data_IF_346123563834
#
_entry.id   IF_346123563834
#
_cell.length_a   1.000
_cell.length_b   1.000
_cell.length_c   1.000
_cell.angle_alpha   90.00
_cell.angle_beta   90.00
_cell.angle_gamma   90.00
#
_symmetry.space_group_name_H-M   'P 1'
#
loop_
_entity.id
_entity.type
_entity.pdbx_description
1 polymer ?
#
# COMPACT_ATOMS: atom_id res chain seq x y z
N UNK A 1 1.92 7.34 -27.87
CA UNK A 1 1.05 8.22 -26.55
C UNK A 1 0.95 7.50 -25.19
N UNK A 2 0.95 6.42 -25.10
CA UNK A 2 1.04 6.00 -23.85
C UNK A 2 1.64 6.22 -22.89
N UNK A 3 2.98 6.59 -22.76
CA UNK A 3 4.57 7.44 -22.20
C UNK A 3 3.79 8.48 -21.17
N UNK A 4 2.94 9.50 -22.21
CA UNK A 4 2.64 10.88 -21.29
C UNK A 4 2.22 10.66 -20.56
N UNK A 5 0.73 9.72 -20.53
CA UNK A 5 -0.02 9.86 -19.51
C UNK A 5 0.81 9.05 -18.14
N UNK A 6 2.00 7.85 -18.40
CA UNK A 6 3.00 7.82 -17.31
C UNK A 6 3.59 8.76 -16.87
N UNK A 7 4.07 9.81 -17.01
CA UNK A 7 4.86 10.57 -16.60
C UNK A 7 3.92 11.65 -16.09
N UNK A 8 2.93 11.77 -16.05
CA UNK A 8 2.10 12.76 -15.42
C UNK A 8 1.33 12.16 -13.89
N UNK A 9 1.05 10.64 -14.33
CA UNK A 9 0.45 9.95 -13.19
C UNK A 9 1.83 10.08 -12.22
N UNK A 10 2.77 9.34 -12.51
CA UNK A 10 4.38 8.99 -11.60
C UNK A 10 4.54 10.65 -10.57
N UNK A 11 3.58 11.41 -11.54
CA UNK A 11 4.07 13.32 -10.72
C UNK A 11 3.02 13.78 -10.18
N UNK A 12 1.99 12.48 -9.59
CA UNK A 12 0.58 13.34 -9.12
C UNK A 12 0.39 12.48 -7.65
N UNK A 13 1.06 10.75 -7.96
CA UNK A 13 1.29 10.02 -6.49
C UNK A 13 1.84 10.90 -5.63
N UNK A 14 0.99 11.11 -4.16
CA UNK A 14 1.66 11.51 -3.17
C UNK A 14 2.77 10.75 -2.59
N UNK A 15 4.19 10.65 -2.49
CA UNK A 15 4.77 10.22 -1.80
C UNK A 15 5.64 10.95 -0.88
N UNK A 16 5.99 10.30 0.31
CA UNK A 16 7.26 10.32 1.41
C UNK A 16 8.46 9.62 0.87
N UNK A 17 9.21 10.37 1.36
CA UNK A 17 11.28 9.41 1.58
C UNK A 17 11.03 9.99 3.33
N UNK A 18 11.50 8.44 3.91
CA UNK A 18 11.93 8.79 5.45
C UNK A 18 12.89 7.42 5.93
N UNK A 19 13.92 7.84 6.50
CA UNK A 19 15.32 7.40 6.46
C UNK A 19 15.64 6.17 4.70
N UNK A 20 15.40 5.81 4.25
CA UNK A 20 15.34 4.85 2.85
C UNK A 20 14.19 4.18 2.48
N UNK A 21 12.61 4.27 3.49
CA UNK A 21 11.77 4.20 3.27
C UNK A 21 11.09 5.09 2.03
N UNK A 22 10.17 4.15 1.08
CA UNK A 22 9.66 5.15 -0.05
C UNK A 22 8.20 4.79 0.67
N UNK A 23 7.33 6.28 1.11
CA UNK A 23 5.89 6.14 1.39
C UNK A 23 5.17 6.28 -0.23
N UNK A 24 3.76 5.11 -0.45
CA UNK A 24 3.22 5.75 -1.52
C UNK A 24 2.06 5.71 -0.63
N UNK A 25 1.43 7.12 -0.59
CA UNK A 25 0.06 7.00 -0.67
C UNK A 25 -0.81 6.94 -1.82
N UNK A 26 -1.82 6.06 -1.45
CA UNK A 26 -3.09 6.37 -2.70
C UNK A 26 -4.25 7.37 -2.65
N UNK A 27 -4.37 7.88 -1.41
CA UNK A 27 -5.19 9.50 -1.51
C UNK A 27 -4.60 10.29 -0.63
N UNK A 28 -4.82 11.38 -1.13
CA UNK A 28 -3.84 12.70 -0.40
C UNK A 28 -4.08 13.09 0.97
N UNK A 29 -2.82 12.86 1.31
CA UNK A 29 -3.25 12.92 2.96
C UNK A 29 -1.50 13.96 3.30
N UNK A 30 -1.93 14.78 4.57
CA UNK A 30 -0.93 15.80 4.41
C UNK A 30 0.10 14.77 4.95
N UNK A 31 1.39 15.42 4.57
CA UNK A 31 2.53 15.21 5.27
C UNK A 31 3.03 14.42 6.69
N UNK A 32 2.53 15.69 7.51
CA UNK A 32 2.62 15.11 9.03
C UNK A 32 2.02 14.31 9.29
N UNK A 33 1.10 13.52 8.98
CA UNK A 33 0.21 12.70 9.20
C UNK A 33 1.15 11.28 8.78
N UNK A 34 1.95 11.57 7.62
CA UNK A 34 2.30 10.06 7.31
C UNK A 34 3.57 10.28 8.05
N UNK A 35 4.13 10.89 8.34
CA UNK A 35 5.49 11.08 9.24
C UNK A 35 5.04 10.29 10.41
N UNK A 36 4.23 11.08 11.26
CA UNK A 36 3.69 10.67 12.73
C UNK A 36 3.35 8.82 12.69
N UNK A 37 2.70 8.62 11.49
CA UNK A 37 2.37 7.20 11.55
C UNK A 37 3.54 6.56 11.32
N UNK A 38 4.52 6.79 10.62
CA UNK A 38 5.67 6.11 10.37
C UNK A 38 6.73 6.09 11.27
N UNK A 39 6.43 6.85 12.64
CA UNK A 39 7.34 7.43 13.74
C UNK A 39 6.91 6.07 14.32
N UNK A 40 5.45 6.03 14.82
CA UNK A 40 4.87 5.04 15.52
C UNK A 40 5.32 4.02 15.27
N UNK A 41 5.15 3.07 13.76
CA UNK A 41 5.81 2.17 12.97
C UNK A 41 7.53 1.70 13.41
N UNK A 42 8.23 2.68 13.22
CA UNK A 42 9.30 2.90 13.64
C UNK A 42 9.97 2.15 15.04
N UNK A 43 9.00 2.73 15.70
CA UNK A 43 9.23 3.07 17.50
C UNK A 43 8.68 1.29 17.66
N UNK A 44 8.29 0.68 17.30
CA UNK A 44 7.54 -0.61 17.22
C UNK A 44 8.99 -1.62 17.28
N UNK A 45 9.51 -1.73 18.06
CA UNK A 45 10.40 -3.15 17.87
C UNK A 45 10.81 -4.54 17.16
N UNK A 46 9.58 -4.89 17.15
CA UNK A 46 8.45 -6.06 16.58
C UNK A 46 8.51 -5.96 15.21
N UNK A 47 8.23 -4.36 14.74
CA UNK A 47 8.08 -4.49 13.18
C UNK A 47 9.34 -4.32 12.89
N UNK A 48 10.62 -3.17 13.79
CA UNK A 48 11.67 -3.35 12.84
C UNK A 48 12.37 -4.21 12.74
N UNK A 49 12.71 -5.07 13.38
CA UNK A 49 13.27 -7.01 13.29
C UNK A 49 12.83 -7.51 12.01
N UNK A 50 11.73 -7.09 11.87
CA UNK A 50 10.70 -7.72 10.63
C UNK A 50 10.89 -7.01 9.55
N UNK A 51 11.44 -5.41 9.27
CA UNK A 51 11.46 -4.72 8.22
C UNK A 51 12.96 -4.16 8.05
N UNK A 52 13.88 -5.27 7.93
CA UNK A 52 15.34 -5.38 8.11
C UNK A 52 16.04 -4.89 7.05
N UNK A 53 15.37 -4.71 5.47
CA UNK A 53 15.76 -4.64 4.34
C UNK A 53 16.07 -2.92 3.69
N UNK A 54 17.03 -3.36 2.95
CA UNK A 54 17.06 -1.99 2.36
C UNK A 54 15.86 -1.45 1.57
N UNK A 55 15.55 -2.38 0.71
CA UNK A 55 14.60 -2.44 -0.68
C UNK A 55 12.90 -1.78 0.31
N UNK A 56 12.62 -1.32 0.95
CA UNK A 56 11.65 -1.19 1.56
C UNK A 56 11.09 0.01 0.46
N UNK A 57 9.67 -0.68 0.40
CA UNK A 57 8.33 0.47 0.13
C UNK A 57 7.26 0.40 0.97
N UNK A 58 6.50 1.62 1.32
CA UNK A 58 5.01 1.52 2.25
C UNK A 58 3.87 1.74 1.76
N UNK A 59 3.49 1.01 1.69
CA UNK A 59 1.66 1.68 0.55
C UNK A 59 0.95 1.93 1.58
N UNK A 60 0.36 3.06 1.68
CA UNK A 60 -0.53 4.00 2.57
C UNK A 60 -2.11 3.90 1.86
N UNK A 61 -2.72 2.98 2.75
CA UNK A 61 -4.69 3.57 2.05
C UNK A 61 -5.62 3.25 3.24
N UNK A 62 -6.59 2.99 3.10
CA UNK A 62 -7.76 3.33 4.07
C UNK A 62 -7.76 1.48 4.22
N UNK A 63 -8.29 0.86 5.31
CA UNK A 63 -8.00 -0.36 5.64
C UNK A 63 -8.97 -1.00 4.58
N UNK A 64 -10.36 -0.49 4.49
CA UNK A 64 -11.14 -0.83 3.05
C UNK A 64 -11.16 -0.81 1.87
N UNK A 65 -9.99 -0.49 1.45
CA UNK A 65 -9.28 -0.20 0.07
C UNK A 65 -9.34 -1.75 -0.83
N UNK A 66 -10.36 -2.05 -1.21
CA UNK A 66 -10.76 -3.39 -1.97
C UNK A 66 -9.52 -4.00 -3.06
N UNK A 67 -8.67 -2.79 -3.69
CA UNK A 67 -7.58 -3.04 -4.30
C UNK A 67 -6.30 -3.48 -3.10
N UNK A 68 -6.46 -4.02 -2.22
CA UNK A 68 -4.94 -4.36 -1.40
C UNK A 68 -4.76 -6.03 -1.26
N UNK A 69 -6.01 -6.23 -2.31
CA UNK A 69 -5.79 -8.03 -2.75
C UNK A 69 -4.56 -8.13 -3.65
N UNK A 70 -5.03 -7.25 -4.15
CA UNK A 70 -3.64 -7.32 -5.46
C UNK A 70 -2.57 -7.37 -5.07
N UNK A 71 -1.76 -6.23 -3.86
CA UNK A 71 -0.69 -6.34 -3.51
C UNK A 71 -0.42 -7.59 -2.33
N UNK A 72 -1.24 -7.93 -1.63
CA UNK A 72 -1.17 -9.19 -0.57
C UNK A 72 -1.23 -10.40 -0.96
N UNK A 73 -1.78 -10.88 -1.99
CA UNK A 73 -2.47 -12.04 -2.18
C UNK A 73 -3.49 -12.82 -1.51
N UNK A 74 -4.01 -13.53 -2.40
CA UNK A 74 -5.38 -14.05 -1.86
C UNK A 74 -5.95 -14.63 -0.18
N UNK A 75 -4.38 -14.80 0.34
CA UNK A 75 -4.45 -15.02 1.66
C UNK A 75 -4.61 -14.04 3.04
N UNK A 76 -4.34 -12.44 2.36
CA UNK A 76 -4.44 -11.90 3.61
C UNK A 76 -6.12 -10.94 3.64
N UNK A 77 -6.26 -11.46 2.86
CA UNK A 77 -8.02 -11.06 2.70
C UNK A 77 -9.23 -11.84 3.61
N UNK A 78 -8.66 -12.88 3.35
CA UNK A 78 -9.49 -14.09 4.19
C UNK A 78 -9.86 -13.18 5.83
N UNK A 79 -8.53 -12.56 6.32
CA UNK A 79 -8.68 -12.57 8.13
C UNK A 79 -8.96 -11.03 7.71
N UNK A 80 -9.43 -10.08 7.16
CA UNK A 80 -10.15 -9.09 7.05
C UNK A 80 -11.80 -8.91 7.01
N UNK A 81 -12.41 -9.08 8.15
CA UNK A 81 -13.99 -9.21 8.13
C UNK A 81 -14.77 -10.07 7.24
N UNK A 82 -15.56 -10.86 8.02
CA UNK A 82 -16.36 -11.23 7.01
C UNK A 82 -17.22 -10.26 6.61
N UNK A 83 -17.03 -10.09 4.59
CA UNK A 83 -17.59 -9.15 3.93
C UNK A 83 -18.94 -10.21 3.56
N UNK A 84 -19.96 -9.29 4.14
CA UNK A 84 -21.39 -9.16 3.87
C UNK A 84 -21.79 -9.98 2.47
N UNK A 85 -22.05 -10.71 2.74
CA UNK A 85 -22.25 -11.63 0.82
C UNK A 85 -23.75 -11.33 0.25
N UNK A 86 -23.79 -9.42 0.02
CA UNK A 86 -24.86 -8.80 -0.92
C UNK A 86 -24.42 -9.37 -1.97
N UNK A 87 -25.22 -10.10 -3.09
CA UNK A 87 -25.22 -10.30 -4.69
C UNK A 87 -25.26 -8.49 -5.08
N UNK A 88 -24.46 -7.71 -5.24
CA UNK A 88 -24.14 -7.09 -6.62
C UNK A 88 -23.94 -7.16 -8.05
N UNK A 89 -24.48 -6.82 -8.86
CA UNK A 89 -23.84 -7.13 -9.72
C UNK A 89 -22.89 -6.62 -10.02
N UNK A 90 -21.64 -7.29 -11.10
CA UNK A 90 -20.11 -7.18 -11.17
C UNK A 90 -19.89 -5.71 -11.58
N UNK A 91 -20.22 -5.04 -12.74
CA UNK A 91 -20.11 -3.88 -12.97
C UNK A 91 -20.35 -2.24 -12.06
N UNK A 92 -21.43 -2.44 -11.44
CA UNK A 92 -21.71 -1.17 -10.66
C UNK A 92 -20.58 -1.32 -9.29
N UNK A 93 -20.10 -2.01 -8.90
CA UNK A 93 -19.18 -2.29 -7.73
C UNK A 93 -18.03 -1.59 -7.56
N UNK A 94 -17.55 -1.33 -9.06
CA UNK A 94 -16.11 -0.93 -9.43
C UNK A 94 -16.69 0.86 -9.34
N UNK A 95 -17.69 0.85 -9.93
CA UNK A 95 -18.26 2.08 -9.72
C UNK A 95 -18.75 2.88 -8.48
N UNK A 96 -19.04 2.57 -7.61
CA UNK A 96 -19.53 2.83 -6.21
C UNK A 96 -18.21 3.13 -5.28
N UNK A 97 -17.15 2.08 -5.45
CA UNK A 97 -15.14 2.72 -4.92
C UNK A 97 -14.99 3.82 -5.36
N UNK A 98 -15.08 4.33 -7.06
CA UNK A 98 -14.88 5.30 -7.63
C UNK A 98 -14.93 6.37 -6.88
N UNK A 99 -16.55 6.64 -6.93
CA UNK A 99 -16.90 7.74 -5.86
C UNK A 99 -16.09 8.00 -4.72
N UNK A 100 -15.89 6.65 -3.86
CA UNK A 100 -15.01 6.93 -2.39
C UNK A 100 -13.98 7.35 -2.95
N UNK A 101 -12.76 7.13 -3.79
CA UNK A 101 -12.33 7.67 -4.25
C UNK A 101 -11.85 9.36 -4.64
N UNK A 102 -12.73 9.34 -5.05
CA UNK A 102 -13.33 10.75 -5.61
C UNK A 102 -13.24 12.06 -4.48
N UNK A 103 -13.85 11.43 -3.09
CA UNK A 103 -14.44 12.02 -2.24
C UNK A 103 -13.46 12.14 -0.56
N UNK A 104 -12.11 12.43 -0.58
CA UNK A 104 -10.90 12.28 -0.18
C UNK A 104 -11.75 12.40 1.05
N UNK A 105 -12.49 13.63 1.66
CA UNK A 105 -13.12 14.09 3.07
C UNK A 105 -14.18 12.89 3.62
N UNK A 106 -14.31 11.77 2.96
CA UNK A 106 -14.92 11.07 3.53
C UNK A 106 -13.64 9.35 4.07
N UNK A 107 -12.89 9.90 4.22
CA UNK A 107 -11.55 9.34 4.46
C UNK A 107 -10.38 9.24 5.93
N UNK A 108 -11.10 10.84 6.01
CA UNK A 108 -10.73 11.49 7.26
C UNK A 108 -11.38 11.07 8.33
N UNK A 109 -10.59 10.09 8.86
CA UNK A 109 -11.17 9.34 10.18
C UNK A 109 -11.30 8.08 10.09
N UNK A 110 -11.24 7.35 8.99
CA UNK A 110 -11.39 6.43 8.73
C UNK A 110 -9.75 5.17 9.42
N UNK A 111 -9.70 3.81 10.23
CA UNK A 111 -8.89 2.91 9.87
C UNK A 111 -7.95 2.98 8.90
N UNK A 112 -6.42 3.15 9.24
CA UNK A 112 -5.62 3.23 7.56
C UNK A 112 -5.03 2.00 8.13
N UNK A 113 -4.27 1.34 6.49
CA UNK A 113 -3.54 0.36 6.44
C UNK A 113 -2.07 0.54 5.62
N UNK A 114 -1.17 0.26 6.66
CA UNK A 114 -0.03 0.59 5.74
C UNK A 114 0.49 -0.85 5.42
N UNK A 115 1.04 -0.99 4.15
CA UNK A 115 1.64 -2.48 3.97
C UNK A 115 3.22 -2.16 3.41
N UNK A 116 4.05 -3.27 4.10
CA UNK A 116 5.35 -3.20 3.84
C UNK A 116 5.52 -3.95 2.96
N UNK A 117 6.21 -3.77 1.87
CA UNK A 117 6.42 -4.02 0.40
C UNK A 117 8.33 -4.13 0.30
N UNK A 118 9.23 -5.33 -0.04
CA UNK A 118 10.35 -5.57 -0.59
C UNK A 118 10.39 -5.17 -2.15
N UNK A 119 10.68 -4.41 -2.42
CA UNK A 119 11.25 -4.14 -3.62
C UNK A 119 12.38 -4.48 -4.56
N UNK A 120 12.51 -4.75 -5.61
CA UNK A 120 13.33 -5.48 -6.34
C UNK A 120 13.12 -5.54 -7.99
N UNK A 121 14.19 -4.85 -8.29
CA UNK A 121 14.38 -4.66 -10.06
C UNK A 121 14.86 -5.69 -10.74
N UNK A 122 14.82 -5.77 -12.30
CA UNK A 122 15.23 -6.87 -13.29
C UNK A 122 16.26 -6.93 -12.38
N UNK A 123 16.99 -8.40 -12.10
CA UNK A 123 18.00 -8.76 -11.83
C UNK A 123 18.38 -8.77 -10.25
N UNK A 124 17.35 -8.49 -9.67
CA UNK A 124 16.84 -9.15 -7.70
C UNK A 124 17.96 -7.47 -7.33
N UNK A 125 18.29 -6.75 -7.99
CA UNK A 125 18.70 -5.33 -7.09
C UNK A 125 17.59 -4.57 -6.74
N UNK A 126 18.07 -4.35 -5.00
CA UNK A 126 17.41 -3.80 -4.38
C UNK A 126 16.90 -1.79 -5.20
N UNK A 127 15.72 -1.50 -5.05
CA UNK A 127 15.52 -0.22 -5.49
C UNK A 127 14.70 0.59 -4.50
N UNK A 128 15.00 1.89 -4.36
CA UNK A 128 14.59 3.12 -3.36
C UNK A 128 14.30 4.13 -4.18
N UNK A 129 13.61 4.85 -3.64
CA UNK A 129 12.66 6.34 -4.14
C UNK A 129 12.03 6.07 -5.50
N UNK A 130 12.52 6.74 -6.30
CA UNK A 130 11.63 6.72 -7.46
C UNK A 130 11.33 5.47 -8.34
N UNK A 131 12.62 5.12 -8.43
CA UNK A 131 12.39 3.45 -9.06
C UNK A 131 11.74 2.54 -8.52
N UNK A 132 11.54 3.04 -7.47
CA UNK A 132 10.21 1.99 -6.66
C UNK A 132 8.86 1.46 -7.52
N UNK A 133 8.68 2.31 -8.29
CA UNK A 133 7.46 2.91 -9.35
C UNK A 133 7.41 2.35 -10.75
N UNK A 134 8.91 1.79 -10.64
CA UNK A 134 9.33 1.44 -12.25
C UNK A 134 8.45 0.52 -12.99
N UNK A 135 8.61 0.00 -13.88
CA UNK A 135 7.91 -1.29 -14.53
C UNK A 135 8.96 -2.41 -14.57
N UNK A 136 8.56 -3.63 -14.57
CA UNK A 136 8.99 -4.83 -14.29
C UNK A 136 9.85 -5.03 -12.72
N UNK A 137 9.46 -4.53 -11.59
CA UNK A 137 9.45 -4.36 -10.82
C UNK A 137 8.64 -4.84 -9.83
N UNK A 138 9.54 -6.02 -9.21
CA UNK A 138 8.77 -7.23 -8.19
C UNK A 138 8.55 -6.26 -6.56
N UNK A 139 7.18 -6.64 -6.43
CA UNK A 139 7.07 -5.84 -5.02
C UNK A 139 6.45 -7.35 -3.74
N UNK A 140 6.97 -7.48 -2.73
CA UNK A 140 6.76 -8.50 -2.45
C UNK A 140 6.22 -8.24 -1.24
N UNK A 141 5.40 -8.33 -0.64
CA UNK A 141 4.69 -8.02 0.69
C UNK A 141 5.47 -8.51 2.00
N UNK A 142 5.69 -8.05 3.04
CA UNK A 142 6.38 -8.33 4.03
C UNK A 142 5.20 -8.59 5.22
N UNK A 143 4.49 -7.26 5.39
CA UNK A 143 3.86 -7.02 6.82
C UNK A 143 2.63 -6.14 6.36
N UNK A 144 1.56 -6.16 6.68
CA UNK A 144 0.28 -5.33 6.58
C UNK A 144 0.39 -4.75 8.62
N UNK A 145 0.45 -2.86 8.83
CA UNK A 145 -0.01 -2.14 10.05
C UNK A 145 -1.05 -2.10 9.46
N UNK A 146 -2.33 -2.22 10.96
CA UNK A 146 -3.40 -1.59 10.64
C UNK A 146 -3.06 -0.32 11.63
N UNK A 147 -3.16 0.91 11.53
CA UNK A 147 -3.48 2.34 12.21
C UNK A 147 -5.12 2.74 12.47
N UNK A 148 -4.80 3.18 13.79
CA UNK A 148 -6.37 4.09 14.03
C UNK A 148 -6.19 5.27 13.45
N UNK A 149 -7.28 6.21 13.35
CA UNK A 149 -7.56 7.32 13.18
C UNK A 149 -6.31 8.43 13.12
N UNK A 150 -5.60 8.29 14.26
CA UNK A 150 -4.54 8.86 15.01
C UNK A 150 -3.19 8.47 14.35
N UNK A 151 -2.92 7.67 13.86
CA UNK A 151 -1.55 6.69 13.22
C UNK A 151 -1.39 5.44 14.32
N UNK A 152 -2.18 5.70 15.43
CA UNK A 152 -1.38 4.38 16.17
C UNK A 152 -1.61 3.02 15.65
N UNK A 153 -1.11 2.03 16.13
CA UNK A 153 -0.60 1.22 15.63
C UNK A 153 -1.85 0.11 16.50
N UNK A 154 -2.84 -0.59 15.97
CA UNK A 154 -3.92 -1.44 15.70
C UNK A 154 -3.83 -3.14 15.97
N UNK A 155 -3.14 -3.24 14.63
CA UNK A 155 -2.54 -4.49 14.59
C UNK A 155 -1.84 -4.77 13.38
N UNK A 156 -0.90 -5.33 13.66
CA UNK A 156 0.39 -6.06 12.72
C UNK A 156 0.17 -7.37 12.44
N UNK A 157 -0.02 -7.57 11.15
CA UNK A 157 0.10 -9.20 10.58
C UNK A 157 1.20 -9.35 9.50
N UNK A 158 1.80 -10.41 9.50
CA UNK A 158 2.61 -11.25 8.38
C UNK A 158 1.55 -11.12 6.99
N UNK A 159 2.50 -11.44 6.32
CA UNK A 159 1.83 -11.72 4.97
C UNK A 159 2.74 -12.72 3.81
N UNK A 160 1.70 -13.12 3.62
CA UNK A 160 2.39 -14.27 2.38
C UNK A 160 3.33 -14.04 1.61
N UNK A 161 5.02 -14.37 1.36
CA UNK A 161 5.65 -13.75 0.45
C UNK A 161 5.48 -13.38 -1.43
N UNK A 162 3.70 -13.83 -1.58
CA UNK A 162 2.77 -14.55 -2.26
C UNK A 162 2.10 -13.09 -2.72
N UNK A 163 2.37 -12.48 -4.04
CA UNK A 163 1.00 -11.71 -4.48
C UNK A 163 0.02 -12.17 -5.31
N UNK A 164 -1.13 -11.49 -5.81
CA UNK A 164 -2.32 -12.08 -6.16
C UNK A 164 -1.60 -12.34 -7.52
N UNK A 165 -0.55 -11.55 -8.02
CA UNK A 165 0.14 -11.90 -9.30
C UNK A 165 1.39 -12.62 -9.16
N UNK A 166 1.49 -13.49 -8.04
CA UNK A 166 2.40 -14.11 -8.48
C UNK A 166 3.90 -13.88 -8.21
N UNK A 167 4.53 -14.22 -9.20
CA UNK A 167 5.56 -13.89 -9.83
C UNK A 167 5.54 -12.76 -11.17
N UNK A 168 4.23 -12.37 -11.59
CA UNK A 168 4.15 -11.23 -12.56
C UNK A 168 4.41 -9.88 -11.72
N UNK A 169 5.33 -9.37 -12.32
CA UNK A 169 5.67 -7.69 -11.79
C UNK A 169 4.02 -6.84 -11.37
N UNK A 170 3.92 -6.39 -10.42
CA UNK A 170 2.28 -5.33 -10.21
C UNK A 170 2.25 -4.91 -11.02
N UNK A 171 1.52 -4.55 -11.92
CA UNK A 171 1.14 -2.94 -12.88
C UNK A 171 1.84 -2.03 -11.91
N UNK A 172 2.39 -1.01 -12.85
CA UNK A 172 3.18 0.90 -12.48
C UNK A 172 1.74 0.92 -12.62
N UNK A 173 1.71 1.57 -11.98
CA UNK A 173 0.25 2.81 -12.10
C UNK A 173 0.80 4.04 -13.02
#
# INVERSE_FOLDING_TARGET
MGFILRGYTKGQIPRYEKSGLTVISVYPVAEKEVQAALDAVFLDENLKSKLTDDSLAAYLMPSGYMMQGLIVGKGGMAQSRPMMRRRMPSPLFLFYHIRHILNPHSLSGQNRRMIFVRVEGSKNRPLKGHKVLDVGVMRIPQVYVDLDSKGAIQRVMETPPYTAWDKVPMPAF
#
